data_IF_279636750145
#
_entry.id   IF_279636750145
#
_cell.length_a   1.000
_cell.length_b   1.000
_cell.length_c   1.000
_cell.angle_alpha   90.00
_cell.angle_beta   90.00
_cell.angle_gamma   90.00
#
_symmetry.space_group_name_H-M   'P 1'
#
loop_
_entity.id
_entity.type
_entity.pdbx_description
1 polymer ?
#
# COMPACT_ATOMS: atom_id res chain seq x y z
N UNK A 1 -19.15 -4.33 5.60
CA UNK A 1 -18.35 -4.45 6.76
C UNK A 1 -17.29 -4.87 6.44
N UNK A 2 -16.42 -4.75 7.26
CA UNK A 2 -15.04 -4.87 7.68
C UNK A 2 -14.90 -5.31 8.47
N UNK A 3 -13.92 -6.87 8.47
CA UNK A 3 -13.12 -7.51 9.73
C UNK A 3 -12.06 -6.92 10.58
N UNK A 4 -12.24 -7.00 11.72
CA UNK A 4 -10.94 -6.88 12.20
C UNK A 4 -10.50 -8.49 12.87
N UNK A 5 -9.10 -8.99 12.91
CA UNK A 5 -8.63 -10.32 13.16
C UNK A 5 -7.62 -9.75 14.05
N UNK A 6 -7.87 -9.72 15.38
CA UNK A 6 -6.86 -10.04 16.61
C UNK A 6 -6.29 -11.21 16.90
N UNK A 7 -4.57 -11.31 17.29
CA UNK A 7 -4.62 -12.34 17.92
C UNK A 7 -4.11 -11.66 19.51
N UNK A 8 -4.82 -12.02 20.70
CA UNK A 8 -4.80 -11.66 21.55
C UNK A 8 -3.94 -12.73 22.51
N UNK A 9 -2.91 -12.02 23.87
CA UNK A 9 -1.81 -12.97 24.55
C UNK A 9 -2.97 -13.08 25.59
N UNK A 10 -4.10 -14.01 25.72
CA UNK A 10 -4.57 -14.73 26.75
C UNK A 10 -4.81 -16.12 26.09
N UNK A 11 -4.88 -16.87 27.36
CA UNK A 11 -5.12 -18.27 27.87
C UNK A 11 -6.70 -18.56 27.27
N UNK A 12 -6.93 -19.85 26.68
CA UNK A 12 -8.09 -20.13 26.79
C UNK A 12 -9.00 -20.60 24.93
N UNK A 13 -9.64 -21.11 24.40
CA UNK A 13 -10.20 -21.35 23.50
C UNK A 13 -11.47 -20.84 22.56
N UNK A 14 -12.20 -19.51 24.06
CA UNK A 14 -12.93 -19.10 22.97
C UNK A 14 -12.84 -17.82 22.33
N UNK A 15 -13.65 -17.45 21.28
CA UNK A 15 -12.89 -16.40 20.26
C UNK A 15 -13.93 -15.28 21.14
N UNK A 16 -13.49 -14.10 21.12
CA UNK A 16 -14.35 -12.84 21.54
C UNK A 16 -15.07 -12.17 20.23
N UNK A 17 -16.32 -11.60 20.09
CA UNK A 17 -16.82 -11.47 18.94
C UNK A 17 -17.35 -9.77 19.41
N UNK A 18 -17.53 -8.45 18.87
CA UNK A 18 -17.84 -7.06 18.89
C UNK A 18 -17.72 -6.61 17.82
N UNK A 19 -18.86 -5.42 18.03
CA UNK A 19 -18.74 -4.10 16.58
C UNK A 19 -17.68 -3.25 17.40
N UNK A 20 -16.26 -2.52 16.72
CA UNK A 20 -15.56 -2.09 17.80
C UNK A 20 -15.49 -0.53 16.57
N UNK A 21 -15.33 0.76 17.29
CA UNK A 21 -15.53 1.81 16.40
C UNK A 21 -13.65 2.37 16.56
N UNK A 22 -12.85 2.79 15.23
CA UNK A 22 -11.82 2.53 15.23
C UNK A 22 -11.51 3.73 14.37
N UNK A 23 -10.58 5.11 14.74
CA UNK A 23 -10.83 6.07 13.44
C UNK A 23 -12.20 6.58 12.98
N UNK A 24 -13.46 6.19 13.99
CA UNK A 24 -14.39 6.09 13.03
C UNK A 24 -15.03 5.64 12.08
N UNK A 25 -14.27 4.44 12.24
CA UNK A 25 -14.41 3.21 11.12
C UNK A 25 -15.44 2.12 12.40
N UNK A 26 -16.26 1.62 11.93
CA UNK A 26 -17.39 0.44 12.12
C UNK A 26 -16.50 -0.59 11.81
N UNK A 27 -15.48 -1.74 12.74
CA UNK A 27 -15.19 -2.73 12.45
C UNK A 27 -15.76 -4.28 12.94
N UNK A 28 -15.64 -5.36 12.55
CA UNK A 28 -16.42 -5.97 13.07
C UNK A 28 -15.14 -6.99 14.12
N UNK A 29 -14.72 -6.61 14.92
CA UNK A 29 -13.65 -7.51 15.63
C UNK A 29 -13.39 -9.09 16.13
N UNK A 30 -12.36 -9.49 16.02
CA UNK A 30 -12.76 -11.14 16.30
C UNK A 30 -11.14 -11.24 17.10
N UNK A 31 -11.53 -11.64 18.01
CA UNK A 31 -9.95 -11.80 19.05
C UNK A 31 -10.31 -13.22 19.04
N UNK A 32 -9.02 -13.87 19.00
CA UNK A 32 -8.49 -15.03 19.01
C UNK A 32 -7.25 -15.29 20.04
N UNK A 33 -7.39 -16.15 20.90
CA UNK A 33 -6.43 -16.34 21.97
C UNK A 33 -5.11 -17.00 21.05
N UNK A 34 -3.77 -16.57 21.37
CA UNK A 34 -2.82 -16.66 20.68
C UNK A 34 -1.87 -17.63 21.95
N UNK A 35 -2.32 -17.31 23.00
CA UNK A 35 -1.66 -18.01 23.75
C UNK A 35 -0.77 -17.19 25.19
N UNK A 36 0.43 -17.33 25.49
CA UNK A 36 1.44 -16.64 26.07
C UNK A 36 2.33 -15.95 24.38
N UNK A 37 2.55 -14.88 24.60
CA UNK A 37 3.40 -13.82 23.75
C UNK A 37 4.62 -14.94 22.92
N UNK A 38 4.25 -15.06 21.90
CA UNK A 38 5.74 -15.74 20.67
C UNK A 38 4.77 -16.91 20.61
N UNK A 39 3.83 -17.33 20.48
CA UNK A 39 2.95 -18.27 20.73
C UNK A 39 2.47 -18.43 19.31
N UNK A 40 2.21 -19.15 18.80
CA UNK A 40 1.24 -19.52 17.40
C UNK A 40 -0.49 -19.83 17.80
N UNK A 41 -1.16 -18.92 17.29
CA UNK A 41 -2.20 -18.98 17.55
C UNK A 41 -2.83 -20.67 17.04
N UNK A 42 -3.45 -21.30 17.66
CA UNK A 42 -4.32 -22.83 16.86
C UNK A 42 -5.00 -22.04 15.96
N UNK A 43 -4.48 -23.09 14.77
CA UNK A 43 -5.48 -23.26 13.62
C UNK A 43 -7.24 -23.48 14.20
N UNK A 44 -7.64 -24.11 14.85
CA UNK A 44 -8.84 -24.27 15.03
C UNK A 44 -9.09 -23.30 15.96
N UNK A 45 -8.47 -22.24 16.46
CA UNK A 45 -9.35 -20.74 16.79
C UNK A 45 -9.48 -19.71 15.63
N UNK A 46 -8.05 -19.69 14.76
CA UNK A 46 -7.94 -18.83 13.39
C UNK A 46 -9.40 -19.37 12.93
N UNK A 47 -9.21 -20.69 12.63
CA UNK A 47 -10.63 -20.69 11.77
C UNK A 47 -12.09 -20.55 12.43
N UNK A 48 -12.24 -20.70 13.21
CA UNK A 48 -13.40 -20.11 14.46
C UNK A 48 -13.58 -18.89 13.99
N UNK A 49 -12.68 -17.86 14.07
CA UNK A 49 -12.41 -16.64 13.69
C UNK A 49 -12.58 -16.09 12.81
N UNK A 50 -12.56 -16.64 11.70
CA UNK A 50 -12.44 -16.81 10.21
C UNK A 50 -14.12 -16.80 9.61
N UNK A 51 -14.42 -17.89 10.42
CA UNK A 51 -15.89 -18.08 10.24
C UNK A 51 -16.61 -17.23 11.20
N UNK A 52 -16.51 -16.44 12.01
CA UNK A 52 -17.20 -15.58 12.76
C UNK A 52 -17.26 -14.11 11.88
N UNK A 53 -16.20 -14.10 11.03
CA UNK A 53 -16.04 -12.65 10.43
C UNK A 53 -17.22 -13.08 9.04
N UNK A 54 -16.81 -13.74 8.89
CA UNK A 54 -17.54 -14.87 7.37
C UNK A 54 -18.92 -14.53 7.75
N UNK A 55 -19.77 -15.07 8.94
CA UNK A 55 -20.99 -15.11 9.34
C UNK A 55 -21.08 -13.29 9.20
N UNK A 56 -20.51 -12.36 9.97
CA UNK A 56 -20.90 -11.18 10.05
C UNK A 56 -20.97 -10.52 8.98
N UNK A 57 -20.78 -11.21 7.50
CA UNK A 57 -20.82 -10.40 6.16
C UNK A 57 -19.04 -9.64 5.55
N UNK A 58 -18.73 -10.51 6.64
CA UNK A 58 -17.22 -9.34 6.31
C UNK A 58 -16.76 -10.36 5.28
N UNK A 59 -15.74 -9.63 4.35
CA UNK A 59 -15.23 -9.76 3.02
C UNK A 59 -13.71 -9.46 3.05
N UNK A 60 -13.27 -8.12 3.24
CA UNK A 60 -12.26 -7.65 4.07
C UNK A 60 -11.89 -7.20 5.32
N UNK A 61 -10.78 -8.00 5.88
CA UNK A 61 -10.21 -8.04 6.94
C UNK A 61 -8.92 -6.95 7.19
N UNK A 62 -8.94 -6.46 8.55
CA UNK A 62 -7.65 -5.64 9.29
C UNK A 62 -6.95 -6.49 10.00
N UNK A 63 -5.45 -6.64 10.21
CA UNK A 63 -5.35 -7.34 11.21
C UNK A 63 -3.80 -6.60 11.64
N UNK A 64 -2.97 -6.61 12.57
CA UNK A 64 -1.71 -6.66 13.05
C UNK A 64 -0.43 -6.73 12.04
N UNK A 65 0.46 -5.59 12.17
CA UNK A 65 1.65 -5.90 11.39
C UNK A 65 1.92 -7.24 11.57
N UNK A 66 2.45 -8.04 10.51
CA UNK A 66 3.19 -9.35 9.98
C UNK A 66 2.25 -10.43 11.00
N UNK A 67 1.07 -10.82 10.48
CA UNK A 67 -0.22 -11.50 10.68
C UNK A 67 0.15 -12.79 10.50
N UNK A 68 0.49 -13.92 10.54
CA UNK A 68 1.10 -14.94 10.16
C UNK A 68 0.23 -15.89 9.33
N UNK A 69 -1.08 -15.76 9.30
CA UNK A 69 -2.16 -16.87 9.04
C UNK A 69 -3.70 -15.86 7.55
N UNK A 70 -2.69 -15.26 6.81
CA UNK A 70 -3.42 -14.62 5.77
C UNK A 70 -4.43 -16.18 4.74
N UNK A 71 -3.24 -17.03 4.64
CA UNK A 71 -3.15 -17.89 3.57
C UNK A 71 -5.02 -18.69 4.13
N UNK A 72 -5.19 -19.09 5.53
CA UNK A 72 -6.00 -19.36 6.37
C UNK A 72 -7.56 -18.55 5.48
N UNK A 73 -7.54 -17.50 6.05
CA UNK A 73 -8.10 -16.53 5.99
C UNK A 73 -8.63 -16.41 4.45
N UNK A 74 -7.52 -16.71 3.47
CA UNK A 74 -7.95 -16.52 2.52
C UNK A 74 -8.68 -17.93 1.77
N UNK A 75 -8.43 -18.99 2.51
CA UNK A 75 -9.36 -20.38 2.07
C UNK A 75 -10.95 -20.12 2.66
N UNK A 76 -11.11 -19.03 3.96
CA UNK A 76 -12.05 -18.69 4.41
C UNK A 76 -12.97 -17.88 3.21
N UNK A 77 -12.31 -17.22 2.49
CA UNK A 77 -13.07 -16.62 1.43
C UNK A 77 -13.15 -14.91 2.61
N UNK A 78 -12.24 -14.79 2.86
CA UNK A 78 -11.61 -13.16 3.58
C UNK A 78 -10.45 -12.78 2.68
N UNK A 79 -10.05 -11.24 2.59
CA UNK A 79 -8.72 -10.86 2.10
C UNK A 79 -8.39 -10.02 2.83
N UNK A 80 -7.14 -9.42 3.11
CA UNK A 80 -6.47 -7.98 3.05
C UNK A 80 -7.76 -6.79 2.96
N UNK A 81 -7.54 -6.01 3.45
CA UNK A 81 -7.80 -4.83 2.89
C UNK A 81 -6.22 -4.59 2.15
N UNK A 82 -6.99 -4.22 0.28
CA UNK A 82 -5.86 -3.88 -0.44
C UNK A 82 -5.61 -2.27 -0.83
N UNK A 83 -4.52 -1.82 -0.19
CA UNK A 83 -3.66 -0.79 -0.55
C UNK A 83 -3.46 -0.06 -1.48
N UNK A 84 -3.29 -0.88 -2.65
CA UNK A 84 -2.88 -0.80 -3.89
C UNK A 84 -3.54 0.92 -4.43
N UNK A 85 -5.03 0.38 -4.40
CA UNK A 85 -5.57 1.93 -4.99
C UNK A 85 -5.08 2.90 -4.09
N UNK A 86 -4.82 3.27 -3.07
CA UNK A 86 -4.45 4.16 -2.37
C UNK A 86 -2.90 4.52 -2.65
N UNK A 87 -1.73 3.33 -2.90
CA UNK A 87 -0.72 3.91 -3.10
C UNK A 87 -0.73 4.06 -4.47
N UNK A 88 -1.38 3.74 -5.56
CA UNK A 88 -1.48 4.65 -7.10
C UNK A 88 -2.17 5.63 -6.77
N UNK A 89 -2.80 6.34 -6.08
CA UNK A 89 -3.43 7.59 -5.73
C UNK A 89 -2.16 8.13 -4.83
N UNK A 90 -1.17 7.95 -4.48
CA UNK A 90 0.15 8.54 -3.64
C UNK A 90 1.05 7.88 -4.60
N UNK A 91 0.91 7.72 -5.93
CA UNK A 91 2.11 7.58 -6.71
C UNK A 91 3.17 8.75 -6.98
N UNK A 92 2.39 10.17 -6.85
CA UNK A 92 3.22 11.31 -7.10
C UNK A 92 4.01 11.52 -5.87
N UNK A 93 3.43 11.66 -4.77
CA UNK A 93 3.95 12.31 -4.13
C UNK A 93 5.24 11.04 -3.00
N UNK A 94 5.19 9.75 -3.78
CA UNK A 94 5.52 9.03 -3.15
C UNK A 94 6.73 8.90 -3.89
N UNK A 95 7.03 8.91 -5.31
CA UNK A 95 7.93 9.16 -5.74
C UNK A 95 8.95 9.95 -5.67
N UNK A 96 8.16 11.20 -5.52
CA UNK A 96 9.15 12.47 -4.69
C UNK A 96 10.08 12.83 -3.36
N UNK A 97 8.93 11.72 -2.72
CA UNK A 97 9.59 11.36 -1.02
C UNK A 97 10.93 10.47 -1.47
N UNK A 98 10.84 9.46 -2.66
CA UNK A 98 11.88 8.58 -2.79
C UNK A 98 12.59 9.55 -3.47
N UNK A 99 13.16 10.25 -4.66
CA UNK A 99 13.69 10.88 -5.12
C UNK A 99 14.51 11.56 -4.16
N UNK A 100 14.01 12.41 -2.72
CA UNK A 100 14.22 13.36 -1.81
C UNK A 100 15.44 12.87 -0.94
N UNK A 101 14.68 11.47 -0.70
CA UNK A 101 15.74 10.41 0.19
C UNK A 101 16.80 9.92 -0.77
N UNK A 102 16.68 9.76 -1.98
CA UNK A 102 18.22 9.12 -2.93
C UNK A 102 18.68 10.71 -2.91
N UNK A 103 18.53 12.20 -2.77
CA UNK A 103 19.34 12.85 -2.84
C UNK A 103 19.52 13.08 -4.61
N UNK A 104 18.13 12.76 -5.05
CA UNK A 104 18.20 13.35 -6.66
C UNK A 104 16.79 14.47 -6.65
N UNK A 105 17.25 15.38 -7.82
CA UNK A 105 17.17 16.76 -7.45
C UNK A 105 15.75 16.05 -8.47
N UNK A 106 14.53 16.21 -8.38
CA UNK A 106 13.10 15.82 -9.52
C UNK A 106 13.45 16.47 -10.67
N UNK A 107 14.10 17.75 -11.01
CA UNK A 107 14.66 18.40 -12.10
C UNK A 107 15.72 17.60 -12.86
N UNK A 108 16.33 16.62 -12.39
CA UNK A 108 17.37 15.82 -13.09
C UNK A 108 16.96 14.67 -13.14
N UNK A 109 15.91 14.22 -12.53
CA UNK A 109 15.50 12.63 -12.63
C UNK A 109 14.54 12.42 -13.82
N UNK A 110 14.59 10.95 -13.81
CA UNK A 110 13.86 10.51 -14.97
C UNK A 110 12.98 9.45 -14.28
N UNK A 111 11.17 9.15 -14.28
CA UNK A 111 10.66 8.62 -13.32
C UNK A 111 9.61 7.97 -14.52
N UNK A 112 9.70 6.38 -14.48
CA UNK A 112 8.98 5.61 -15.39
C UNK A 112 7.88 5.16 -14.57
N UNK A 113 6.39 5.05 -15.85
CA UNK A 113 4.98 4.77 -15.02
C UNK A 113 4.59 3.39 -15.46
N UNK A 114 4.93 2.10 -15.36
CA UNK A 114 4.32 1.54 -15.81
C UNK A 114 3.17 0.32 -15.77
N UNK A 115 2.34 -0.14 -16.38
CA UNK A 115 1.04 -0.40 -16.25
C UNK A 115 0.31 -1.19 -17.19
N UNK A 116 -0.83 -2.13 -16.61
CA UNK A 116 -1.55 -2.60 -17.70
C UNK A 116 -2.56 -2.42 -18.65
N UNK A 117 -2.55 -0.89 -17.84
CA UNK A 117 -3.42 0.65 -18.65
C UNK A 117 -3.04 1.87 -18.21
N UNK A 118 -3.86 2.55 -18.72
CA UNK A 118 -3.85 4.49 -18.23
C UNK A 118 -5.18 4.33 -17.73
N UNK A 119 -5.11 3.99 -16.72
CA UNK A 119 -6.00 4.46 -15.77
C UNK A 119 -5.79 5.92 -15.07
N UNK A 120 -7.05 6.22 -14.44
CA UNK A 120 -7.39 7.75 -13.81
C UNK A 120 -5.86 7.87 -12.72
N UNK A 121 -5.45 6.72 -12.05
CA UNK A 121 -4.33 7.10 -11.19
C UNK A 121 -3.01 7.02 -11.98
N UNK A 122 -2.41 6.63 -12.58
CA UNK A 122 -1.58 6.81 -13.47
C UNK A 122 -1.26 8.01 -14.47
N UNK A 123 -2.72 8.28 -14.90
CA UNK A 123 -2.79 9.62 -15.47
C UNK A 123 -2.53 10.93 -14.64
N UNK A 124 -2.87 11.03 -13.41
CA UNK A 124 -3.23 12.31 -12.43
C UNK A 124 -1.53 12.12 -12.45
N UNK A 125 -0.80 10.79 -12.06
CA UNK A 125 0.13 10.82 -11.66
C UNK A 125 1.64 11.26 -12.64
N UNK A 126 0.96 10.95 -13.87
CA UNK A 126 2.04 11.55 -14.80
C UNK A 126 1.80 13.17 -15.18
N UNK A 127 0.83 13.72 -14.96
CA UNK A 127 0.11 15.40 -14.86
C UNK A 127 0.71 15.78 -13.86
N UNK A 128 1.01 15.04 -12.24
CA UNK A 128 1.53 15.59 -11.16
C UNK A 128 2.83 15.95 -11.65
N UNK A 129 3.98 14.82 -12.14
CA UNK A 129 5.02 15.00 -12.31
C UNK A 129 5.83 15.10 -13.16
N UNK A 130 5.04 15.61 -13.79
CA UNK A 130 5.35 16.18 -15.81
C UNK A 130 6.14 17.84 -15.49
N UNK A 131 5.17 18.68 -15.09
CA UNK A 131 6.13 20.02 -14.46
C UNK A 131 7.36 19.87 -13.79
N UNK A 132 7.59 18.78 -12.88
CA UNK A 132 8.59 18.80 -12.11
C UNK A 132 10.13 17.76 -12.30
N UNK A 133 9.68 16.41 -12.97
CA UNK A 133 11.16 15.80 -13.48
C UNK A 133 11.60 16.26 -14.52
N UNK A 134 12.73 15.87 -14.76
CA UNK A 134 13.54 15.89 -16.00
C UNK A 134 12.63 15.35 -17.47
N UNK A 135 12.40 13.82 -17.13
CA UNK A 135 11.57 13.05 -18.14
C UNK A 135 10.78 12.28 -17.44
N UNK A 136 9.55 11.80 -17.98
CA UNK A 136 9.01 10.89 -17.86
C UNK A 136 8.62 9.51 -19.26
N UNK A 137 9.08 8.53 -18.75
CA UNK A 137 8.99 7.12 -19.57
C UNK A 137 7.48 6.73 -19.14
N UNK A 138 6.54 5.86 -20.35
CA UNK A 138 5.54 5.23 -19.72
C UNK A 138 5.37 4.01 -20.64
N UNK A 139 5.28 3.17 -19.91
CA UNK A 139 5.48 1.25 -20.00
C UNK A 139 3.87 0.91 -19.65
N UNK A 140 3.21 1.22 -20.97
CA UNK A 140 1.41 0.81 -20.95
C UNK A 140 1.10 0.59 -22.46
N UNK A 141 1.28 -1.24 -22.21
CA UNK A 141 0.59 -1.71 -23.80
C UNK A 141 -0.14 -0.73 -24.49
N UNK A 142 0.05 -0.35 -25.86
CA UNK A 142 -0.86 -0.05 -26.58
C UNK A 142 -1.33 1.55 -26.09
N UNK A 143 -1.29 1.80 -25.09
CA UNK A 143 -1.74 2.99 -24.23
C UNK A 143 -0.88 4.12 -23.84
N UNK A 144 0.15 3.71 -23.87
CA UNK A 144 1.44 4.82 -23.40
C UNK A 144 2.06 5.74 -23.91
N UNK A 145 1.84 5.55 -25.89
CA UNK A 145 2.12 6.59 -26.82
C UNK A 145 1.06 7.43 -26.87
N UNK A 146 -0.43 7.83 -26.78
CA UNK A 146 -1.57 8.32 -26.38
C UNK A 146 -1.22 9.48 -25.35
N UNK A 147 -0.64 8.89 -24.26
CA UNK A 147 -0.27 9.50 -22.85
C UNK A 147 0.84 10.61 -23.07
N UNK A 148 1.91 9.82 -24.04
CA UNK A 148 3.16 10.48 -24.10
C UNK A 148 3.22 11.93 -25.34
N UNK A 149 1.90 11.48 -26.19
CA UNK A 149 1.95 12.39 -26.85
C UNK A 149 0.82 13.78 -26.37
N UNK A 150 -0.09 13.44 -25.71
CA UNK A 150 -0.65 14.60 -24.25
C UNK A 150 -0.15 15.32 -23.79
N UNK A 151 1.45 14.48 -22.85
CA UNK A 151 2.39 15.13 -21.83
C UNK A 151 2.97 16.27 -22.64
N UNK A 152 3.24 15.52 -23.40
CA UNK A 152 4.38 16.36 -24.76
C UNK A 152 3.55 17.76 -25.03
N UNK A 153 2.22 18.08 -25.60
CA UNK A 153 1.80 19.01 -26.03
C UNK A 153 1.08 19.52 -25.09
N UNK A 154 1.26 19.22 -23.60
CA UNK A 154 0.56 19.92 -22.44
C UNK A 154 1.63 20.35 -21.87
N UNK A 155 3.22 20.12 -21.58
CA UNK A 155 4.08 20.45 -20.73
C UNK A 155 5.11 20.02 -21.35
N UNK A 156 5.34 19.58 -22.65
CA UNK A 156 6.32 19.91 -23.85
C UNK A 156 7.50 19.08 -22.80
N UNK A 157 7.48 17.88 -22.59
CA UNK A 157 8.00 17.24 -22.24
C UNK A 157 8.63 15.81 -23.25
N UNK A 158 9.73 15.66 -23.50
CA UNK A 158 10.27 14.92 -24.08
C UNK A 158 9.47 13.30 -23.71
N UNK A 159 9.32 12.83 -24.94
CA UNK A 159 8.46 11.49 -25.12
C UNK A 159 9.85 10.26 -24.83
N UNK A 160 9.57 9.87 -23.53
CA UNK A 160 10.57 8.52 -23.40
C UNK A 160 9.76 7.24 -23.87
N UNK A 161 9.67 6.25 -24.99
CA UNK A 161 9.12 5.21 -25.44
C UNK A 161 10.08 4.00 -24.50
N UNK A 162 9.34 3.26 -23.58
CA UNK A 162 10.50 1.90 -22.72
C UNK A 162 11.30 2.66 -21.93
N UNK A 163 11.04 2.67 -20.62
CA UNK A 163 11.88 2.34 -19.48
C UNK A 163 13.35 1.55 -19.06
N UNK A 164 13.33 1.00 -20.28
CA UNK A 164 14.21 -0.36 -20.32
C UNK A 164 16.07 0.55 -19.86
N UNK A 165 16.05 0.37 -19.05
CA UNK A 165 17.92 0.76 -18.40
C UNK A 165 18.21 2.19 -18.47
N UNK A 166 17.26 3.26 -17.79
CA UNK A 166 17.33 4.27 -17.49
C UNK A 166 16.55 5.28 -16.62
N UNK A 167 15.41 4.55 -16.33
CA UNK A 167 14.77 5.74 -15.35
C UNK A 167 15.68 5.70 -14.07
N UNK A 168 15.82 6.55 -13.17
CA UNK A 168 16.32 6.52 -11.60
C UNK A 168 15.03 5.68 -10.76
N UNK A 169 13.69 5.62 -11.18
CA UNK A 169 12.52 4.96 -10.13
C UNK A 169 11.72 5.21 -11.40
N UNK A 170 11.18 3.51 -11.09
CA UNK A 170 9.40 2.98 -11.47
C UNK A 170 8.69 2.86 -10.55
N UNK A 171 7.50 3.57 -11.53
CA UNK A 171 6.37 3.66 -10.60
C UNK A 171 5.70 2.06 -11.15
N UNK A 172 5.07 1.08 -10.26
CA UNK A 172 4.46 -0.23 -10.72
C UNK A 172 2.80 0.23 -10.75
N UNK A 173 2.15 0.20 -11.63
CA UNK A 173 0.88 0.15 -11.29
C UNK A 173 0.32 -0.78 -11.71
N UNK A 174 -1.02 -0.98 -11.03
CA UNK A 174 -1.75 -2.83 -11.57
C UNK A 174 -1.68 -3.43 -13.24
N UNK A 175 -1.10 -4.52 -13.27
CA UNK A 175 -0.95 -5.24 -14.70
C UNK A 175 0.67 -4.61 -15.21
N UNK A 176 1.06 -3.87 -14.10
CA UNK A 176 3.03 -3.80 -14.84
C UNK A 176 3.78 -4.82 -14.83
N UNK A 177 4.00 -5.16 -16.17
CA UNK A 177 5.43 -6.22 -15.58
C UNK A 177 6.17 -6.40 -14.64
N UNK A 178 7.07 -7.22 -14.12
CA UNK A 178 8.06 -7.44 -13.66
C UNK A 178 9.25 -6.73 -14.34
N UNK A 179 10.44 -5.82 -13.45
CA UNK A 179 11.21 -5.02 -14.23
C UNK A 179 12.57 -4.80 -13.40
N UNK A 180 13.58 -4.19 -13.91
CA UNK A 180 14.80 -4.51 -13.13
C UNK A 180 15.02 -2.94 -12.69
N UNK A 181 16.25 -2.84 -11.54
CA UNK A 181 16.12 -1.36 -11.26
C UNK A 181 15.36 -0.65 -9.82
N UNK A 182 15.46 0.09 -9.33
CA UNK A 182 14.96 1.08 -8.24
C UNK A 182 12.98 0.98 -8.53
N UNK A 183 12.08 0.75 -7.68
CA UNK A 183 10.97 0.23 -7.85
C UNK A 183 9.76 0.42 -7.07
N UNK A 184 8.90 1.37 -6.86
CA UNK A 184 7.93 1.37 -6.35
C UNK A 184 6.59 -0.08 -7.11
N UNK A 185 5.99 -0.88 -5.78
CA UNK A 185 5.43 -1.63 -6.32
C UNK A 185 3.82 -0.78 -5.94
N UNK A 186 2.85 -0.39 -6.56
CA UNK A 186 1.57 0.18 -6.15
C UNK A 186 0.33 -0.97 -6.00
N UNK A 187 0.60 -1.68 -6.61
CA UNK A 187 -0.69 -2.98 -7.04
C UNK A 187 -0.42 -3.64 -5.78
N UNK A 188 -2.08 -4.31 -5.33
CA UNK A 188 -2.20 -5.28 -4.67
C UNK A 188 -2.00 -5.53 -3.35
N UNK A 189 -2.15 -6.34 -2.31
CA UNK A 189 -2.32 -6.31 -0.96
C UNK A 189 -0.35 -6.26 -0.44
N UNK A 190 0.58 -6.33 -1.14
CA UNK A 190 1.81 -6.48 -0.98
C UNK A 190 2.68 -5.76 -1.65
N UNK A 191 2.12 -3.98 -1.56
CA UNK A 191 2.62 -2.83 -2.22
C UNK A 191 3.91 -2.80 -1.39
N UNK A 192 4.83 -2.38 -2.42
CA UNK A 192 5.91 -2.21 -1.81
C UNK A 192 6.95 -0.62 -2.07
N UNK A 193 6.99 0.10 -0.84
CA UNK A 193 7.71 1.49 -0.80
C UNK A 193 8.49 1.93 -0.95
N UNK A 194 9.46 0.86 -0.81
CA UNK A 194 11.28 0.67 -1.01
C UNK A 194 11.57 1.34 0.38
N UNK A 195 10.72 0.92 1.33
CA UNK A 195 11.05 1.94 3.15
C UNK A 195 10.44 2.84 3.12
N UNK A 196 9.76 3.48 2.45
CA UNK A 196 8.71 4.61 2.63
C UNK A 196 7.61 4.44 3.41
N UNK A 197 6.91 5.31 4.23
CA UNK A 197 5.91 5.15 5.06
C UNK A 197 5.06 6.02 4.90
N UNK A 198 3.62 6.16 4.00
CA UNK A 198 2.93 6.82 4.41
C UNK A 198 2.01 6.68 5.68
N UNK A 199 1.76 8.11 6.47
CA UNK A 199 1.44 8.45 7.53
C UNK A 199 0.20 8.95 7.70
N UNK A 200 -0.71 8.98 8.04
CA UNK A 200 -2.16 10.26 7.96
C UNK A 200 -1.70 11.09 9.17
N UNK A 201 -2.75 11.66 9.43
CA UNK A 201 -2.38 12.54 11.01
C UNK A 201 -2.73 11.59 12.28
N UNK A 202 -1.22 11.92 13.31
CA UNK A 202 -1.57 11.66 14.72
C UNK A 202 -2.86 10.88 15.05
N UNK A 203 -2.65 10.04 16.29
CA UNK A 203 -3.86 8.98 16.36
C UNK A 203 -4.46 7.72 15.67
N UNK A 204 -3.10 6.57 14.92
CA UNK A 204 -4.01 5.76 14.39
C UNK A 204 -3.60 4.42 15.29
N UNK A 205 -4.26 3.29 15.61
CA UNK A 205 -3.98 2.64 16.51
C UNK A 205 -2.82 1.86 15.80
N UNK A 206 -2.33 1.11 16.64
CA UNK A 206 -0.93 0.73 16.50
C UNK A 206 -0.76 -0.74 16.58
N UNK A 207 -1.89 -1.42 16.95
CA UNK A 207 -2.56 -2.39 16.77
C UNK A 207 -3.03 -3.28 15.70
N UNK A 208 -3.05 -2.14 14.66
CA UNK A 208 -3.23 -2.37 12.98
C UNK A 208 -2.53 -2.06 11.93
N UNK A 209 -1.83 -2.63 11.46
CA UNK A 209 -1.05 -2.61 9.88
C UNK A 209 -1.64 -1.52 9.13
N UNK A 210 -0.91 -0.03 9.23
CA UNK A 210 -1.14 0.95 8.74
C UNK A 210 -1.70 1.20 7.63
N UNK A 211 -0.88 0.83 6.61
CA UNK A 211 -1.05 0.58 4.83
C UNK A 211 -2.42 1.00 5.28
N UNK A 212 -3.19 -0.75 5.33
CA UNK A 212 -4.06 -1.08 5.11
C UNK A 212 -5.40 -0.51 5.83
N UNK A 213 -5.16 0.31 6.94
CA UNK A 213 -5.92 1.06 7.49
C UNK A 213 -6.03 2.58 7.01
N UNK A 214 -4.91 3.17 6.12
CA UNK A 214 -5.08 4.29 5.88
C UNK A 214 -6.11 4.04 4.52
N UNK A 215 -5.88 2.67 3.59
CA UNK A 215 -6.38 2.87 2.83
C UNK A 215 -8.07 2.60 2.93
N UNK A 216 -8.29 2.14 4.30
CA UNK A 216 -10.21 1.74 3.91
C UNK A 216 -10.67 3.39 4.73
N UNK A 217 -9.48 4.41 5.68
CA UNK A 217 -9.68 5.22 5.78
C UNK A 217 -10.17 6.40 4.70
N UNK A 218 -8.99 6.05 3.55
CA UNK A 218 -9.60 7.19 2.33
C UNK A 218 -10.84 6.65 1.60
N UNK A 219 -10.86 5.44 1.26
CA UNK A 219 -12.07 4.75 0.65
C UNK A 219 -13.29 5.31 1.38
N UNK A 220 -13.42 5.41 2.59
CA UNK A 220 -14.56 5.88 2.74
C UNK A 220 -14.57 7.21 3.27
N UNK A 221 -13.72 7.75 3.02
CA UNK A 221 -13.64 9.68 2.82
C UNK A 221 -13.36 10.20 4.21
N UNK A 222 -12.86 9.23 5.06
CA UNK A 222 -12.51 9.91 6.61
C UNK A 222 -11.18 10.30 6.42
N UNK A 223 -10.59 10.14 5.41
CA UNK A 223 -8.72 11.08 5.06
C UNK A 223 -8.83 11.05 3.92
N UNK A 224 -8.49 12.30 3.47
CA UNK A 224 -7.92 12.67 1.82
C UNK A 224 -6.66 12.44 1.30
N UNK A 225 -6.45 12.61 0.63
CA UNK A 225 -5.07 11.99 0.13
C UNK A 225 -4.01 13.22 0.57
N UNK A 226 -4.21 14.43 0.51
CA UNK A 226 -2.90 15.69 0.89
C UNK A 226 -3.36 15.51 2.55
N UNK A 227 -3.82 14.92 3.71
CA UNK A 227 -3.43 14.79 4.51
C UNK A 227 -2.90 13.62 5.13
N UNK A 228 -2.16 12.57 4.18
CA UNK A 228 -1.07 11.46 3.71
C UNK A 228 0.45 11.88 3.66
N UNK A 229 1.01 11.93 4.65
CA UNK A 229 2.36 12.70 4.96
C UNK A 229 3.29 11.42 4.38
N UNK A 230 4.09 11.67 3.96
CA UNK A 230 5.55 10.54 3.00
C UNK A 230 6.27 10.80 4.09
N UNK A 231 7.33 9.73 4.89
CA UNK A 231 8.18 9.89 5.65
C UNK A 231 9.03 8.50 5.21
N UNK A 232 10.24 8.90 5.38
CA UNK A 232 11.09 7.17 4.77
C UNK A 232 11.27 6.84 6.37
N UNK A 233 10.86 5.23 6.53
CA UNK A 233 11.20 4.53 8.13
C UNK A 233 12.24 4.33 8.01
N UNK A 234 12.23 4.29 9.31
CA UNK A 234 13.31 3.92 9.96
C UNK A 234 14.65 2.96 9.37
N UNK A 235 15.36 3.58 8.60
CA UNK A 235 16.36 2.86 7.72
C UNK A 235 16.65 1.72 9.06
N UNK A 236 16.63 0.32 8.27
CA UNK A 236 17.72 -1.05 8.87
C UNK A 236 18.89 -0.74 8.28
N UNK A 237 19.78 0.36 8.75
CA UNK A 237 21.06 0.14 8.37
C UNK A 237 21.64 -1.14 7.30
N UNK A 238 22.27 -0.54 6.29
CA UNK A 238 22.64 -2.01 5.63
C UNK A 238 23.74 -3.01 6.28
N UNK A 239 23.68 -2.53 7.82
CA UNK A 239 24.66 -3.52 8.64
C UNK A 239 23.95 -4.08 9.30
N UNK A 240 22.31 -3.75 9.59
CA UNK A 240 21.64 -4.55 10.81
C UNK A 240 21.63 -4.27 12.07
N UNK A 241 21.99 -3.17 12.52
CA UNK A 241 22.29 -2.67 13.61
C UNK A 241 21.02 -1.10 13.74
N UNK A 242 20.30 -1.29 14.76
CA UNK A 242 19.53 -0.03 15.43
C UNK A 242 20.15 0.83 15.96
N UNK A 243 20.57 1.52 16.06
CA UNK A 243 20.94 2.85 16.65
C UNK A 243 19.92 3.10 18.01
N UNK A 244 19.91 3.30 19.02
CA UNK A 244 19.18 3.64 20.12
C UNK A 244 19.41 4.97 20.49
#
# INVERSE_FOLDING_TARGET
>A
MVGWMALEARRGWAVTEEVRTTAGLRLHYVGVPAGKAGRRPSRRALERGARRLRRAGCRRVLAAPGFPAWALLRAAGLRPVDPGPLCAALAAPLALAWLAREGLAPERATVALAGGRVDRALFETAAALAPRVRALAVEVPREGEALLRLLEREWGLPALEGARGGADLTLRFPGAPAGTGAALDLSGTEAGLDGLVPAGPEELPGTLERLPLLALLWEEGRLKKEEIRIQPGKSLDRTGQTNL
#
